data_IF_130886336443
#
_entry.id   IF_130886336443
#
_cell.length_a   1.000
_cell.length_b   1.000
_cell.length_c   1.000
_cell.angle_alpha   90.00
_cell.angle_beta   90.00
_cell.angle_gamma   90.00
#
_symmetry.space_group_name_H-M   'P 1'
#
loop_
_entity.id
_entity.type
_entity.pdbx_description
1 polymer ?
#
# COMPACT_ATOMS: atom_id res chain seq x y z
N UNK A 1 1.39 5.86 -1.47
CA UNK A 1 2.19 4.78 -0.91
C UNK A 1 1.17 3.56 -0.61
N UNK A 2 0.40 2.74 -1.55
CA UNK A 2 0.18 1.79 -0.75
C UNK A 2 0.92 0.50 -0.67
N UNK A 3 1.66 0.75 0.84
CA UNK A 3 2.50 -0.60 1.32
C UNK A 3 1.78 -1.87 1.59
N UNK A 4 1.51 -2.92 0.13
CA UNK A 4 1.23 -4.07 0.39
C UNK A 4 1.73 -4.98 1.48
N UNK A 5 1.21 -5.57 2.31
CA UNK A 5 1.36 -5.86 3.30
C UNK A 5 2.39 -5.41 4.62
N UNK A 6 1.76 -4.23 4.86
CA UNK A 6 1.82 -3.38 6.46
C UNK A 6 0.73 -2.79 6.78
N UNK A 7 0.96 -3.35 7.97
CA UNK A 7 -0.38 -3.01 9.00
C UNK A 7 0.76 -2.39 10.34
N UNK A 8 -0.56 -1.88 11.30
CA UNK A 8 0.02 -1.79 12.55
C UNK A 8 -0.79 -2.39 13.62
N UNK A 9 -0.55 -2.78 14.81
CA UNK A 9 -1.38 -3.00 16.13
C UNK A 9 -1.59 -1.68 16.73
N UNK A 10 -2.90 -1.12 16.35
CA UNK A 10 -2.63 0.49 16.90
C UNK A 10 -4.36 0.31 17.84
N UNK A 11 -4.08 1.18 18.90
CA UNK A 11 -5.44 1.15 19.29
C UNK A 11 -6.22 2.23 19.03
N UNK A 12 -7.70 1.58 19.09
CA UNK A 12 -8.89 2.82 18.15
C UNK A 12 -9.58 3.11 19.23
N UNK A 13 -10.22 3.99 19.11
CA UNK A 13 -11.62 4.51 20.48
C UNK A 13 -12.74 5.04 19.75
N UNK A 14 -14.16 4.55 20.05
CA UNK A 14 -15.14 5.69 19.16
C UNK A 14 -15.21 6.65 18.68
N UNK A 15 -15.29 7.04 17.21
CA UNK A 15 -15.49 8.36 17.08
C UNK A 15 -15.80 8.84 17.71
N UNK A 16 -16.97 9.35 18.29
CA UNK A 16 -17.93 10.55 19.10
C UNK A 16 -16.84 10.93 20.01
N UNK A 17 -15.73 9.62 20.47
CA UNK A 17 -15.28 10.43 21.80
C UNK A 17 -14.02 12.02 21.75
N UNK A 18 -14.15 13.03 22.18
CA UNK A 18 -12.93 13.94 21.84
C UNK A 18 -11.52 13.30 22.46
N UNK A 19 -10.88 11.90 21.72
CA UNK A 19 -9.74 11.30 22.23
C UNK A 19 -9.05 11.27 21.09
N UNK A 20 -7.97 11.93 20.41
CA UNK A 20 -6.95 11.89 19.41
C UNK A 20 -5.48 11.05 20.48
N UNK A 21 -5.49 11.03 21.22
CA UNK A 21 -4.06 11.01 21.81
C UNK A 21 -3.98 10.02 23.06
N UNK A 22 -3.18 9.19 23.02
CA UNK A 22 -2.51 8.52 24.57
C UNK A 22 -3.22 9.58 25.98
N UNK A 23 -2.70 11.07 25.95
CA UNK A 23 -2.60 11.72 26.88
C UNK A 23 -4.31 12.03 26.75
N UNK A 24 -4.74 12.26 25.98
CA UNK A 24 -6.44 12.71 25.76
C UNK A 24 -7.48 11.23 26.56
N UNK A 25 -7.01 9.98 26.19
CA UNK A 25 -7.34 9.06 26.75
C UNK A 25 -7.27 8.82 28.38
N UNK A 26 -5.63 8.84 28.66
CA UNK A 26 -5.96 8.92 30.26
C UNK A 26 -6.50 10.50 30.80
N UNK A 27 -6.53 11.19 30.22
CA UNK A 27 -7.48 12.35 30.85
C UNK A 27 -9.14 11.90 30.98
N UNK A 28 -9.77 11.71 29.68
CA UNK A 28 -10.85 11.23 30.04
C UNK A 28 -10.67 9.90 30.71
N UNK A 29 -10.17 8.55 30.98
CA UNK A 29 -10.39 7.65 32.35
C UNK A 29 -9.86 8.19 33.48
N UNK A 30 -9.33 9.39 33.72
CA UNK A 30 -9.21 9.99 35.20
C UNK A 30 -10.35 10.58 35.72
N UNK A 31 -11.19 11.53 34.24
CA UNK A 31 -12.20 12.27 34.94
C UNK A 31 -13.57 11.40 34.92
N UNK A 32 -14.08 9.88 34.45
CA UNK A 32 -14.69 9.47 34.76
C UNK A 32 -15.27 9.01 36.16
N UNK A 33 -16.41 9.62 36.11
CA UNK A 33 -16.71 9.36 38.05
C UNK A 33 -16.44 8.30 38.85
N UNK A 34 -16.66 6.89 37.59
CA UNK A 34 -16.22 5.58 38.09
C UNK A 34 -15.08 5.32 37.64
N UNK A 35 -13.92 5.49 39.19
CA UNK A 35 -13.03 4.47 38.81
C UNK A 35 -12.74 3.47 37.97
N UNK A 36 -13.13 2.93 36.80
CA UNK A 36 -12.47 1.35 36.25
C UNK A 36 -11.69 1.62 35.20
N UNK A 37 -10.84 0.74 35.53
CA UNK A 37 -9.71 0.47 34.58
C UNK A 37 -10.37 0.36 32.75
N UNK A 38 -9.32 0.75 31.75
CA UNK A 38 -10.12 0.81 30.58
C UNK A 38 -10.17 -0.39 30.07
N UNK A 39 -11.33 -0.96 30.30
CA UNK A 39 -11.25 -2.37 29.17
C UNK A 39 -11.00 -2.09 27.74
N UNK A 40 -10.07 -2.89 26.95
CA UNK A 40 -9.58 -3.24 25.83
C UNK A 40 -10.06 -4.35 25.30
N UNK A 41 -10.59 -4.47 23.92
CA UNK A 41 -10.66 -5.77 23.75
C UNK A 41 -9.50 -5.67 22.52
N UNK A 42 -9.15 -7.26 22.50
CA UNK A 42 -7.84 -7.47 21.78
C UNK A 42 -7.32 -9.14 21.44
N UNK A 43 -6.89 -9.55 20.48
CA UNK A 43 -6.21 -10.59 20.13
C UNK A 43 -4.93 -10.69 20.60
N UNK A 44 -4.16 -9.70 21.14
CA UNK A 44 -3.02 -9.41 21.39
C UNK A 44 -2.75 -8.92 22.33
N UNK A 45 -3.19 -10.01 23.45
CA UNK A 45 -2.70 -9.15 24.83
C UNK A 45 -1.69 -8.56 25.50
N UNK A 46 -0.54 -9.74 25.24
CA UNK A 46 0.88 -9.11 25.51
C UNK A 46 1.44 -8.02 25.31
N UNK A 47 1.32 -7.54 23.98
CA UNK A 47 1.62 -6.43 23.33
C UNK A 47 0.87 -5.35 23.68
N UNK A 48 -0.33 -5.36 23.83
CA UNK A 48 -1.40 -4.31 24.33
C UNK A 48 -1.40 -4.00 25.60
N UNK A 49 -0.87 -5.12 26.76
CA UNK A 49 -0.67 -4.83 27.93
C UNK A 49 0.70 -3.89 28.00
N UNK A 50 1.86 -4.78 27.22
CA UNK A 50 3.01 -3.77 27.75
C UNK A 50 3.25 -2.09 27.13
N UNK A 51 2.64 -2.04 25.91
CA UNK A 51 2.47 -0.33 25.48
C UNK A 51 1.57 0.09 26.37
N UNK A 52 0.13 -0.49 27.02
CA UNK A 52 -0.33 0.49 28.12
C UNK A 52 0.25 0.63 29.13
N UNK A 53 1.36 -0.35 29.49
CA UNK A 53 1.64 -0.45 31.10
C UNK A 53 2.81 0.61 31.03
N UNK A 54 3.72 1.01 29.61
CA UNK A 54 5.06 1.84 29.04
C UNK A 54 4.52 2.92 29.10
N UNK A 55 2.96 3.17 29.23
CA UNK A 55 1.98 4.65 29.04
C UNK A 55 1.50 5.38 30.68
N UNK A 56 1.51 3.78 31.67
CA UNK A 56 0.76 4.49 32.80
C UNK A 56 -0.97 4.03 32.29
N UNK A 57 -1.13 3.52 31.56
CA UNK A 57 -2.90 3.33 31.48
C UNK A 57 -3.30 2.68 31.93
N UNK A 58 -3.92 2.64 33.04
CA UNK A 58 -4.79 1.35 33.89
C UNK A 58 -5.41 0.84 33.14
N UNK A 59 -5.99 -0.33 32.46
CA UNK A 59 -6.85 -1.25 32.07
C UNK A 59 -6.64 -2.79 32.29
N UNK A 60 -7.72 -3.20 31.85
CA UNK A 60 -8.27 -4.76 31.64
C UNK A 60 -8.47 -4.97 29.97
N UNK A 61 -7.71 -6.27 29.87
CA UNK A 61 -8.03 -7.19 28.94
C UNK A 61 -8.78 -7.76 28.64
N UNK A 62 -9.76 -7.91 27.69
CA UNK A 62 -10.77 -8.61 26.88
C UNK A 62 -10.53 -9.24 26.25
N UNK A 63 -10.23 -10.51 26.18
CA UNK A 63 -9.29 -11.59 24.95
C UNK A 63 -10.47 -11.66 24.14
N UNK A 64 -10.95 -11.37 22.92
CA UNK A 64 -11.78 -11.51 22.01
C UNK A 64 -11.40 -12.34 20.70
N UNK A 65 -11.87 -13.00 20.25
CA UNK A 65 -11.65 -13.58 18.89
C UNK A 65 -13.16 -13.42 18.04
N UNK A 66 -12.28 -12.89 16.93
CA UNK A 66 -13.40 -12.42 15.81
C UNK A 66 -13.74 -10.56 15.33
N UNK A 67 -15.21 -10.35 15.40
CA UNK A 67 -14.96 -8.81 15.01
C UNK A 67 -14.53 -7.95 15.98
N UNK A 68 -13.50 -7.56 16.36
CA UNK A 68 -13.50 -7.17 17.55
C UNK A 68 -13.93 -5.32 17.39
N UNK A 69 -14.16 -4.96 16.27
CA UNK A 69 -14.62 -3.65 16.06
C UNK A 69 -16.03 -3.25 16.22
N UNK A 70 -16.96 -4.08 16.89
CA UNK A 70 -18.23 -3.92 17.02
C UNK A 70 -18.31 -4.09 18.88
N UNK A 71 -17.13 -3.95 19.45
CA UNK A 71 -16.71 -4.27 21.06
C UNK A 71 -17.14 -3.09 22.00
N UNK A 72 -16.91 -1.87 21.30
CA UNK A 72 -17.05 -0.35 21.94
C UNK A 72 -18.64 -0.20 21.81
N UNK A 73 -19.35 -0.36 20.53
CA UNK A 73 -20.67 0.07 20.13
C UNK A 73 -22.06 -1.19 21.30
N UNK A 74 -21.33 -2.65 21.62
CA UNK A 74 -22.49 -3.12 22.36
C UNK A 74 -22.05 -3.00 23.57
N UNK A 75 -20.89 -2.11 24.18
CA UNK A 75 -20.56 -1.86 25.19
C UNK A 75 -19.61 -3.06 25.90
N UNK A 76 -19.36 -4.17 24.84
CA UNK A 76 -18.57 -4.98 25.58
C UNK A 76 -16.84 -4.42 26.23
N UNK A 77 -16.27 -3.65 25.65
CA UNK A 77 -14.98 -2.72 25.66
C UNK A 77 -15.26 -1.13 25.47
N UNK A 78 -14.13 -0.77 26.04
CA UNK A 78 -14.20 0.85 25.71
C UNK A 78 -13.38 0.86 24.59
N UNK A 79 -12.44 0.32 24.40
CA UNK A 79 -11.73 1.09 23.18
C UNK A 79 -10.96 -0.73 22.70
N UNK A 80 -10.35 -0.52 21.27
CA UNK A 80 -10.30 -1.90 20.66
C UNK A 80 -8.79 -1.49 20.77
N UNK A 81 -7.60 -2.71 20.46
CA UNK A 81 -6.40 -2.89 20.20
C UNK A 81 -6.43 -3.73 18.93
N UNK A 82 -6.15 -3.64 17.80
CA UNK A 82 -6.19 -4.70 16.63
C UNK A 82 -5.51 -4.08 15.27
N UNK A 83 -5.25 -4.96 14.43
CA UNK A 83 -4.45 -4.87 13.42
C UNK A 83 -5.16 -3.55 12.13
N UNK A 84 -4.41 -2.86 11.98
CA UNK A 84 -4.88 -1.71 10.87
C UNK A 84 -4.29 -1.18 9.50
N UNK A 85 -4.74 -1.83 8.74
CA UNK A 85 -4.16 -1.49 6.98
C UNK A 85 -4.26 -0.29 6.94
N UNK A 86 -5.40 -0.46 6.15
CA UNK A 86 -6.13 1.29 5.40
C UNK A 86 -6.74 1.64 6.29
N UNK A 87 -7.41 1.23 7.46
CA UNK A 87 -8.43 1.87 8.88
C UNK A 87 -9.96 1.92 8.42
N UNK A 88 -10.45 1.01 6.81
CA UNK A 88 -11.49 1.53 6.38
C UNK A 88 -12.42 0.68 7.52
N UNK A 89 -11.85 -0.62 7.55
CA UNK A 89 -12.87 -1.17 9.05
C UNK A 89 -13.34 -0.62 10.21
N UNK A 90 -12.06 -0.20 10.53
CA UNK A 90 -12.63 1.13 11.80
C UNK A 90 -13.63 2.46 11.59
N UNK A 91 -13.33 2.78 10.55
CA UNK A 91 -14.60 3.69 10.12
C UNK A 91 -15.69 3.15 9.40
N UNK A 92 -15.99 2.56 9.24
CA UNK A 92 -17.31 1.20 8.89
C UNK A 92 -17.66 1.10 10.08
N UNK A 93 -16.96 1.05 11.66
CA UNK A 93 -17.50 0.99 12.44
C UNK A 93 -17.69 2.29 13.65
N UNK A 94 -17.20 3.14 13.00
CA UNK A 94 -17.59 4.20 13.25
C UNK A 94 -15.93 4.52 15.16
N UNK A 95 -14.80 4.09 14.40
CA UNK A 95 -13.67 3.75 15.05
C UNK A 95 -12.89 5.00 14.77
N UNK A 96 -12.06 5.29 15.52
CA UNK A 96 -10.56 5.87 14.85
C UNK A 96 -9.60 5.76 15.42
N UNK A 97 -8.14 5.41 15.23
CA UNK A 97 -6.93 5.15 15.56
C UNK A 97 -6.15 6.43 16.34
N UNK A 98 -5.90 6.03 17.22
CA UNK A 98 -5.21 7.20 17.81
C UNK A 98 -3.67 7.34 17.45
N UNK A 99 -3.84 9.13 17.38
CA UNK A 99 -2.53 9.40 16.38
C UNK A 99 -0.99 8.97 16.45
N UNK A 100 -1.17 8.55 18.30
CA UNK A 100 -0.21 8.13 18.87
C UNK A 100 0.03 6.37 19.38
N UNK A 101 -1.04 5.98 18.93
CA UNK A 101 -1.45 4.67 19.70
C UNK A 101 -1.17 2.94 19.03
N UNK A 102 -0.18 3.27 17.99
CA UNK A 102 0.36 2.51 17.63
C UNK A 102 1.12 1.70 18.51
N UNK A 103 0.86 0.55 18.71
CA UNK A 103 1.59 -0.57 19.29
C UNK A 103 2.77 -1.39 18.73
N UNK A 104 2.76 -1.47 17.73
CA UNK A 104 3.54 -2.05 16.68
C UNK A 104 3.74 -1.90 15.41
N UNK A 105 4.36 -1.78 14.38
CA UNK A 105 4.42 -1.69 13.06
C UNK A 105 4.64 -3.24 12.46
N UNK A 106 3.77 -3.39 11.61
CA UNK A 106 4.41 -4.98 11.18
C UNK A 106 4.39 -4.88 9.31
N UNK A 107 4.73 -5.85 8.91
CA UNK A 107 4.40 -6.06 7.29
C UNK A 107 4.76 -7.66 7.50
N UNK A 108 4.27 -8.51 5.98
CA UNK A 108 4.04 -9.38 5.62
C UNK A 108 5.71 -9.76 4.87
N UNK A 109 6.28 -10.70 5.61
CA UNK A 109 7.34 -11.35 5.01
C UNK A 109 7.95 -12.32 4.47
N UNK A 110 8.51 -12.72 3.34
CA UNK A 110 9.00 -14.04 3.03
C UNK A 110 10.21 -14.60 3.33
N UNK A 111 9.94 -15.60 4.53
CA UNK A 111 11.74 -16.04 4.67
C UNK A 111 11.83 -17.82 4.47
N UNK A 112 13.06 -18.46 4.54
CA UNK A 112 13.14 -19.64 3.87
C UNK A 112 13.92 -20.10 4.44
N UNK A 113 14.47 -21.60 4.69
CA UNK A 113 15.25 -22.49 5.35
C UNK A 113 16.94 -21.92 4.39
N UNK A 114 17.99 -21.53 4.85
CA UNK A 114 19.32 -21.12 4.05
C UNK A 114 19.83 -22.43 3.37
N UNK A 115 19.84 -23.54 4.61
CA UNK A 115 20.58 -24.70 4.56
C UNK A 115 19.72 -25.27 3.25
N UNK A 116 18.39 -25.36 3.23
CA UNK A 116 17.80 -25.99 2.41
C UNK A 116 17.84 -25.32 0.93
N UNK A 117 18.20 -24.09 0.95
CA UNK A 117 18.42 -23.05 -0.14
C UNK A 117 19.75 -23.40 -0.85
N UNK A 118 20.85 -23.78 0.09
CA UNK A 118 22.21 -23.96 -0.61
C UNK A 118 22.13 -25.36 -1.13
N UNK A 119 21.46 -26.52 -0.64
CA UNK A 119 21.58 -28.31 -0.64
C UNK A 119 20.42 -28.79 -1.68
N UNK A 120 19.37 -27.41 -1.98
CA UNK A 120 18.40 -28.05 -3.27
C UNK A 120 18.24 -27.13 -3.81
N UNK A 121 18.96 -27.86 -4.98
CA UNK A 121 18.61 -26.81 -6.35
C UNK A 121 17.02 -26.36 -6.30
N UNK A 122 16.14 -27.13 -6.38
CA UNK A 122 14.86 -27.10 -6.95
C UNK A 122 14.58 -26.28 -5.64
N UNK A 123 14.34 -25.98 -4.39
CA UNK A 123 13.89 -25.17 -3.40
C UNK A 123 14.26 -23.94 -4.01
N UNK A 124 16.04 -23.74 -4.15
CA UNK A 124 16.26 -22.33 -4.64
C UNK A 124 15.70 -21.79 -6.22
N UNK A 125 15.23 -22.73 -6.72
CA UNK A 125 14.52 -22.36 -8.08
C UNK A 125 13.17 -21.47 -7.97
N UNK A 126 12.57 -22.64 -6.89
CA UNK A 126 10.97 -22.35 -6.62
C UNK A 126 10.80 -20.87 -5.55
N UNK A 127 11.85 -20.90 -4.67
CA UNK A 127 12.39 -19.09 -4.09
C UNK A 127 12.32 -18.10 -5.09
N UNK A 128 13.17 -18.15 -6.30
CA UNK A 128 13.60 -17.53 -7.04
C UNK A 128 12.23 -17.15 -7.82
N UNK A 129 11.44 -18.02 -8.49
CA UNK A 129 10.04 -18.01 -8.95
C UNK A 129 9.09 -17.35 -8.03
N UNK A 130 8.80 -17.40 -6.99
CA UNK A 130 8.18 -17.00 -6.12
C UNK A 130 8.02 -15.27 -5.71
N UNK A 131 9.76 -15.36 -5.03
CA UNK A 131 10.39 -13.62 -5.60
C UNK A 131 9.97 -12.67 -6.42
N UNK A 132 10.68 -13.41 -7.79
CA UNK A 132 9.98 -12.71 -8.97
C UNK A 132 8.36 -12.67 -9.05
N UNK A 133 7.42 -13.03 -9.13
CA UNK A 133 6.19 -13.09 -9.08
C UNK A 133 6.05 -12.05 -7.92
N UNK A 134 6.33 -11.89 -6.75
CA UNK A 134 5.80 -11.06 -5.83
C UNK A 134 6.68 -9.59 -6.18
N UNK A 135 7.80 -9.48 -7.04
CA UNK A 135 8.23 -8.33 -7.00
C UNK A 135 7.75 -7.70 -8.30
N UNK A 136 7.15 -8.27 -9.29
CA UNK A 136 6.45 -8.10 -10.22
C UNK A 136 4.99 -7.28 -10.21
N UNK A 137 4.56 -8.56 -9.04
CA UNK A 137 3.27 -7.90 -8.67
C UNK A 137 3.15 -6.38 -7.68
N UNK A 138 4.01 -6.53 -7.08
CA UNK A 138 4.44 -5.04 -6.35
C UNK A 138 4.59 -4.11 -7.05
N UNK A 139 5.34 -4.16 -8.52
CA UNK A 139 5.56 -3.20 -8.97
C UNK A 139 4.69 -2.80 -10.50
N UNK A 140 4.00 -3.56 -10.05
CA UNK A 140 2.43 -3.32 -11.30
C UNK A 140 1.52 -2.82 -10.66
N UNK A 141 1.64 -2.68 -9.22
CA UNK A 141 0.45 -2.21 -8.44
C UNK A 141 0.85 -0.72 -8.25
N UNK A 142 2.25 -0.05 -8.14
CA UNK A 142 2.56 0.66 -8.00
C UNK A 142 2.75 1.56 -9.70
N UNK A 143 1.98 1.02 -10.58
CA UNK A 143 2.27 1.65 -12.12
C UNK A 143 1.01 1.71 -12.63
N UNK A 144 0.74 2.54 -13.76
CA UNK A 144 -0.60 2.46 -14.63
C UNK A 144 -0.02 2.12 -15.80
N UNK A 145 -0.14 1.66 -17.08
CA UNK A 145 -0.38 1.94 -18.05
C UNK A 145 -0.90 2.69 -18.81
N UNK A 146 -0.47 4.27 -19.65
CA UNK A 146 -1.07 4.82 -20.08
C UNK A 146 -1.05 4.78 -21.63
N UNK A 147 -2.40 4.79 -22.42
CA UNK A 147 -1.99 5.04 -23.73
C UNK A 147 -3.35 5.98 -24.05
N UNK A 148 -2.27 6.51 -25.38
CA UNK A 148 -2.59 7.86 -25.78
C UNK A 148 -2.80 8.08 -27.52
N UNK A 149 -3.51 8.67 -27.91
CA UNK A 149 -3.42 8.96 -29.40
C UNK A 149 -2.91 10.62 -29.73
N UNK A 150 -1.85 10.23 -30.63
CA UNK A 150 -0.76 11.59 -30.91
C UNK A 150 -1.10 11.70 -32.15
N UNK A 151 -0.80 13.17 -32.67
CA UNK A 151 -1.04 13.52 -34.62
C UNK A 151 0.53 13.74 -34.61
N UNK A 152 0.99 13.66 -35.22
CA UNK A 152 2.73 13.62 -35.86
C UNK A 152 2.89 12.94 -36.90
N UNK A 153 4.26 13.82 -37.77
CA UNK A 153 4.40 13.40 -39.22
C UNK A 153 5.41 11.58 -38.97
N UNK A 154 6.07 11.64 -37.73
CA UNK A 154 6.71 10.87 -37.51
C UNK A 154 6.54 10.48 -36.50
N UNK A 155 7.40 9.02 -36.16
CA UNK A 155 7.28 8.24 -34.25
C UNK A 155 8.28 9.15 -34.05
N UNK A 156 9.90 9.10 -34.35
CA UNK A 156 10.65 9.81 -34.02
C UNK A 156 10.12 11.53 -33.44
N UNK A 157 9.36 12.18 -34.22
CA UNK A 157 9.34 13.35 -33.65
C UNK A 157 8.41 13.82 -32.56
N UNK A 158 7.40 12.45 -32.58
CA UNK A 158 6.38 12.62 -31.26
C UNK A 158 7.86 12.10 -29.95
N UNK A 159 8.29 11.02 -30.38
CA UNK A 159 9.42 10.38 -29.36
C UNK A 159 10.30 11.49 -28.75
N UNK A 160 10.96 12.40 -29.90
CA UNK A 160 11.25 13.74 -29.09
C UNK A 160 10.68 14.86 -28.36
N UNK A 161 9.38 15.14 -28.93
CA UNK A 161 8.53 16.01 -28.31
C UNK A 161 8.22 15.42 -26.66
N UNK A 162 8.56 14.30 -26.34
CA UNK A 162 7.74 13.41 -24.98
C UNK A 162 8.69 13.05 -24.32
N UNK A 163 10.16 13.22 -25.06
CA UNK A 163 11.24 13.08 -24.19
C UNK A 163 11.74 14.52 -23.46
N UNK A 164 11.17 15.79 -24.18
CA UNK A 164 11.25 17.00 -23.36
C UNK A 164 10.64 16.87 -22.68
N UNK A 165 9.16 15.99 -22.20
CA UNK A 165 8.56 16.30 -20.91
C UNK A 165 9.24 15.40 -19.93
N UNK A 166 9.61 15.42 -18.50
CA UNK A 166 10.24 14.99 -17.58
C UNK A 166 9.11 13.69 -17.33
N UNK A 167 8.14 14.10 -17.45
CA UNK A 167 7.10 12.72 -16.72
C UNK A 167 6.36 11.94 -18.25
N UNK A 168 6.91 12.07 -19.22
CA UNK A 168 7.12 11.21 -20.00
C UNK A 168 7.77 9.83 -20.83
N UNK A 169 8.81 10.14 -19.81
CA UNK A 169 9.99 8.68 -20.34
C UNK A 169 9.83 6.79 -20.01
N UNK A 170 8.43 7.11 -19.60
CA UNK A 170 8.13 5.74 -19.22
C UNK A 170 9.27 4.70 -17.81
N UNK A 171 9.37 3.36 -18.39
CA UNK A 171 10.37 2.82 -17.79
C UNK A 171 11.51 2.85 -18.62
N UNK A 172 11.43 2.46 -20.19
CA UNK A 172 12.25 2.36 -21.15
C UNK A 172 12.59 3.20 -21.98
N UNK A 173 11.45 4.31 -22.57
CA UNK A 173 10.61 5.05 -23.30
C UNK A 173 9.14 4.92 -23.61
N UNK A 174 9.02 5.33 -24.54
CA UNK A 174 7.20 5.44 -25.17
C UNK A 174 7.34 4.52 -26.12
N UNK A 175 6.17 3.43 -25.95
CA UNK A 175 6.29 2.78 -27.62
C UNK A 175 5.38 3.32 -28.21
N UNK A 176 5.67 3.41 -29.65
CA UNK A 176 4.63 4.22 -30.21
C UNK A 176 4.55 3.60 -31.78
N UNK A 177 3.29 3.18 -31.91
CA UNK A 177 2.32 2.41 -33.40
C UNK A 177 1.65 3.36 -33.85
N UNK A 178 1.83 3.22 -35.29
CA UNK A 178 1.21 3.98 -36.39
C UNK A 178 -0.69 3.75 -35.93
N UNK A 179 -1.18 4.68 -36.13
CA UNK A 179 -2.72 4.42 -36.29
C UNK A 179 -3.85 4.67 -37.41
N UNK A 180 -4.04 3.38 -38.16
CA UNK A 180 -4.94 3.63 -39.27
C UNK A 180 -6.28 4.58 -38.95
N UNK A 181 -6.34 6.04 -39.57
CA UNK A 181 -7.62 6.24 -39.67
C UNK A 181 -8.36 6.41 -41.25
N UNK A 182 -10.20 6.92 -40.90
CA UNK A 182 -10.46 6.37 -42.23
C UNK A 182 -10.54 8.05 -43.27
N UNK A 183 -9.49 9.08 -42.90
CA UNK A 183 -9.13 10.00 -43.56
C UNK A 183 -7.67 10.35 -44.23
N UNK A 184 -6.74 8.95 -43.47
CA UNK A 184 -5.40 8.84 -43.75
C UNK A 184 -4.50 9.73 -43.80
N UNK A 185 -4.93 10.35 -42.04
CA UNK A 185 -4.45 11.54 -41.13
C UNK A 185 -3.10 10.51 -40.57
N UNK A 186 -1.99 11.03 -40.27
CA UNK A 186 -0.95 10.61 -39.65
C UNK A 186 -0.96 10.47 -37.91
N UNK A 187 -1.89 9.36 -37.42
CA UNK A 187 -1.92 9.59 -36.15
C UNK A 187 -0.84 8.20 -35.25
N UNK A 188 -0.44 8.01 -34.37
CA UNK A 188 0.37 7.31 -33.61
C UNK A 188 -0.44 7.00 -31.99
N UNK A 189 -0.43 5.79 -31.70
CA UNK A 189 -0.82 5.48 -30.60
C UNK A 189 0.42 5.33 -29.68
N UNK A 190 0.37 6.00 -28.46
CA UNK A 190 1.75 6.00 -27.53
C UNK A 190 1.20 5.05 -26.52
N UNK A 191 1.92 4.56 -26.41
CA UNK A 191 2.04 4.40 -24.44
C UNK A 191 3.12 3.95 -23.89
N UNK A 192 3.02 4.15 -22.31
CA UNK A 192 4.20 4.49 -21.55
C UNK A 192 2.97 3.84 -20.29
N UNK A 193 4.72 3.55 -19.27
CA UNK A 193 4.30 2.74 -18.09
C UNK A 193 4.63 4.23 -17.16
N UNK A 194 3.42 4.53 -16.40
CA UNK A 194 3.83 5.83 -15.23
C UNK A 194 3.26 5.33 -13.73
N UNK A 195 4.31 5.59 -12.77
CA UNK A 195 4.06 5.49 -11.22
C UNK A 195 3.11 6.33 -11.12
N UNK A 196 1.92 5.74 -10.04
CA UNK A 196 0.81 6.32 -9.82
C UNK A 196 0.40 7.87 -9.16
N UNK A 197 1.86 7.78 -8.54
CA UNK A 197 1.87 8.96 -8.04
C UNK A 197 1.94 10.40 -8.74
N UNK A 198 2.88 9.95 -10.23
CA UNK A 198 2.73 10.85 -11.37
C UNK A 198 1.82 10.72 -12.69
N UNK A 199 0.76 9.96 -12.42
CA UNK A 199 -0.28 9.88 -13.20
C UNK A 199 -0.92 11.56 -13.98
N UNK A 200 -1.42 12.29 -12.74
CA UNK A 200 -1.47 13.03 -13.15
C UNK A 200 -0.96 14.90 -14.04
N UNK A 201 0.16 14.48 -13.26
CA UNK A 201 1.30 14.72 -14.54
C UNK A 201 1.24 14.27 -15.57
N UNK A 202 1.66 13.40 -15.66
CA UNK A 202 1.70 12.61 -17.28
C UNK A 202 0.53 12.85 -18.47
N UNK A 203 -0.61 12.44 -17.61
CA UNK A 203 -1.74 13.10 -18.40
C UNK A 203 -1.64 14.47 -19.36
N UNK A 204 -1.53 15.80 -17.98
CA UNK A 204 -1.28 16.65 -18.52
C UNK A 204 -0.61 17.26 -19.68
N UNK A 205 0.88 15.74 -19.34
CA UNK A 205 2.14 16.73 -20.10
C UNK A 205 1.89 15.80 -21.34
N UNK A 206 1.05 14.58 -21.76
CA UNK A 206 0.84 13.87 -22.76
C UNK A 206 -0.37 14.78 -23.44
N UNK A 207 -1.54 15.83 -22.87
CA UNK A 207 -2.12 16.84 -23.72
C UNK A 207 -1.89 18.19 -23.82
N UNK A 208 -0.37 18.30 -23.01
CA UNK A 208 0.12 19.54 -23.99
C UNK A 208 1.68 19.16 -25.16
N UNK A 209 1.33 17.94 -25.02
CA UNK A 209 2.11 17.74 -26.48
C UNK A 209 1.14 17.41 -27.84
N UNK A 210 0.29 17.00 -27.42
CA UNK A 210 -0.64 17.12 -28.81
C UNK A 210 -1.32 15.78 -28.30
N UNK A 211 -1.16 14.62 -27.19
CA UNK A 211 -1.97 13.68 -27.09
C UNK A 211 -3.86 13.68 -26.40
N UNK A 212 -4.14 13.03 -26.85
CA UNK A 212 -5.64 13.02 -27.13
C UNK A 212 -6.48 11.40 -26.63
N UNK A 213 -7.81 11.71 -26.25
CA UNK A 213 -8.09 9.96 -26.09
C UNK A 213 -7.61 9.15 -25.02
N UNK A 214 -6.50 9.79 -24.21
CA UNK A 214 -5.77 9.33 -22.70
C UNK A 214 -6.63 8.15 -22.28
N UNK A 215 -6.44 6.84 -21.88
CA UNK A 215 -6.73 5.88 -21.75
C UNK A 215 -5.65 5.15 -20.61
N UNK A 216 -6.28 5.10 -19.53
CA UNK A 216 -5.27 4.29 -18.34
C UNK A 216 -5.83 3.08 -17.87
N UNK A 217 -5.01 2.37 -17.30
CA UNK A 217 -5.11 0.73 -16.88
C UNK A 217 -4.42 0.38 -15.96
N UNK A 218 -4.69 -0.33 -14.58
CA UNK A 218 -4.23 -0.87 -14.01
C UNK A 218 -3.25 -2.53 -15.07
N UNK A 219 -1.76 -2.44 -13.66
CA UNK A 219 -1.13 -3.56 -14.42
C UNK A 219 -1.11 -4.55 -13.40
N UNK A 220 -1.27 -5.43 -13.90
CA UNK A 220 -1.40 -6.64 -12.46
C UNK A 220 0.51 -6.97 -12.38
N UNK A 221 1.20 -6.80 -13.27
CA UNK A 221 2.96 -7.50 -13.54
C UNK A 221 3.33 -6.44 -13.81
N UNK A 222 4.57 -6.48 -13.58
CA UNK A 222 5.80 -5.91 -14.48
C UNK A 222 6.97 -6.96 -14.18
N UNK A 223 7.55 -7.32 -14.94
CA UNK A 223 8.36 -8.52 -14.80
C UNK A 223 9.57 -7.63 -15.30
N UNK A 224 10.90 -7.95 -14.72
CA UNK A 224 12.05 -7.33 -15.32
C UNK A 224 12.55 -8.52 -15.73
N UNK A 225 14.42 -8.30 -15.96
CA UNK A 225 15.09 -8.99 -16.95
C UNK A 225 15.71 -9.46 -15.96
N UNK A 226 16.05 -9.16 -14.61
CA UNK A 226 16.68 -9.93 -13.37
C UNK A 226 16.43 -9.05 -12.06
N UNK A 227 15.07 -9.86 -12.08
CA UNK A 227 14.75 -9.48 -10.32
C UNK A 227 15.52 -9.06 -9.10
N UNK A 228 15.47 -7.65 -8.75
CA UNK A 228 16.21 -7.27 -7.51
C UNK A 228 16.89 -8.19 -6.37
N UNK A 229 15.13 -8.79 -6.24
CA UNK A 229 14.93 -9.72 -4.83
C UNK A 229 15.94 -10.85 -4.93
N UNK A 230 15.75 -11.45 -6.14
CA UNK A 230 15.77 -13.09 -6.20
C UNK A 230 17.34 -12.80 -6.69
N UNK A 231 18.26 -11.47 -7.36
CA UNK A 231 19.70 -11.29 -7.20
C UNK A 231 20.44 -11.11 -5.70
N UNK A 232 19.71 -10.65 -5.13
CA UNK A 232 20.03 -10.24 -3.47
C UNK A 232 19.78 -12.06 -2.74
N UNK A 233 18.93 -12.36 -2.77
CA UNK A 233 18.82 -14.28 -2.59
C UNK A 233 20.07 -14.88 -2.80
N UNK A 234 20.61 -14.74 -4.18
CA UNK A 234 21.77 -15.57 -4.70
C UNK A 234 23.19 -14.94 -4.07
N UNK A 235 22.98 -13.51 -4.02
CA UNK A 235 24.53 -13.08 -3.36
C UNK A 235 24.49 -13.22 -1.72
N UNK A 236 23.56 -13.25 -1.17
CA UNK A 236 23.64 -13.88 -0.21
C UNK A 236 23.59 -15.50 0.78
N UNK A 237 23.42 -16.31 -0.33
CA UNK A 237 23.88 -17.23 -0.23
C UNK A 237 24.81 -18.12 -0.48
#
# INVERSE_FOLDING_TARGET
>A
MCTHGQCALALAVPEEWPVHTLSHLQSQISTRSVQHPLRVATQYPRLTSRFLDSHGIAHVLINAEGTLEVAPAIGYADVIADLVSSGQTLRDNRLRALDDGVVLRSQAVFFANRAALKSRPEVLDLARQLLEYIEAYLRGQENYMVVANMRGDSAEAIAQAMFAQPDLGGLQGPTLAPVITRAGERWHSVTIVVHKDRLIPAVRALRAVGGSGVVVSPITYIFEEEPERARRLKANL
#
